data_IF_295715819647
#
_entry.id   IF_295715819647
#
_cell.length_a   1.000
_cell.length_b   1.000
_cell.length_c   1.000
_cell.angle_alpha   90.00
_cell.angle_beta   90.00
_cell.angle_gamma   90.00
#
_symmetry.space_group_name_H-M   'P 1'
#
loop_
_entity.id
_entity.type
_entity.pdbx_description
1 polymer ?
#
# COMPACT_ATOMS: atom_id res chain seq x y z
N UNK A 1 21.95 -18.24 -29.95
CA UNK A 1 22.18 -18.54 -29.56
C UNK A 1 22.21 -17.69 -28.45
N UNK A 2 22.24 -16.53 -27.74
CA UNK A 2 22.40 -16.37 -27.04
C UNK A 2 21.29 -15.40 -26.96
N UNK A 3 20.14 -15.30 -27.48
CA UNK A 3 19.16 -15.03 -27.27
C UNK A 3 18.33 -15.41 -25.94
N UNK A 4 18.54 -16.39 -25.97
CA UNK A 4 17.78 -17.04 -25.07
C UNK A 4 17.85 -16.51 -24.11
N UNK A 5 18.88 -15.97 -23.63
CA UNK A 5 18.57 -15.22 -22.30
C UNK A 5 17.76 -14.80 -21.95
N UNK A 6 17.73 -14.41 -22.55
CA UNK A 6 16.92 -13.10 -22.18
C UNK A 6 15.59 -13.17 -21.80
N UNK A 7 14.90 -13.89 -21.76
CA UNK A 7 13.73 -13.61 -21.42
C UNK A 7 13.51 -14.59 -20.41
N UNK A 8 13.99 -15.59 -19.86
CA UNK A 8 13.57 -15.58 -18.97
C UNK A 8 13.43 -14.75 -17.88
N UNK A 9 14.17 -14.35 -17.78
CA UNK A 9 13.80 -13.36 -16.97
C UNK A 9 13.18 -12.65 -16.60
N UNK A 10 12.45 -11.99 -17.37
CA UNK A 10 11.07 -11.16 -16.98
C UNK A 10 10.18 -12.10 -16.16
N UNK A 11 10.36 -13.09 -16.75
CA UNK A 11 8.79 -13.79 -16.43
C UNK A 11 8.95 -14.20 -15.20
N UNK A 12 9.87 -14.37 -14.27
CA UNK A 12 9.31 -14.92 -13.20
C UNK A 12 8.91 -13.44 -12.38
N UNK A 13 9.43 -12.89 -12.17
CA UNK A 13 9.09 -12.22 -11.65
C UNK A 13 7.94 -11.62 -11.39
N UNK A 14 7.09 -11.55 -12.51
CA UNK A 14 5.85 -11.09 -11.68
C UNK A 14 5.23 -11.93 -11.73
N UNK A 15 5.02 -13.21 -11.49
CA UNK A 15 4.12 -13.78 -11.23
C UNK A 15 4.51 -13.95 -9.64
N UNK A 16 5.53 -14.10 -9.30
CA UNK A 16 5.41 -13.81 -7.64
C UNK A 16 4.36 -12.71 -6.96
N UNK A 17 4.53 -11.59 -7.66
CA UNK A 17 4.26 -10.46 -7.27
C UNK A 17 2.71 -11.01 -6.99
N UNK A 18 1.74 -11.38 -7.72
CA UNK A 18 0.55 -11.18 -8.05
C UNK A 18 0.05 -12.44 -6.99
N UNK A 19 0.23 -13.13 -6.72
CA UNK A 19 -0.01 -14.74 -5.99
C UNK A 19 -0.13 -14.17 -4.67
N UNK A 20 1.01 -13.11 -4.55
CA UNK A 20 0.92 -13.16 -2.74
C UNK A 20 -0.23 -12.20 -2.49
N UNK A 21 -0.86 -11.09 -3.57
CA UNK A 21 -1.87 -10.37 -3.20
C UNK A 21 -3.35 -10.88 -2.98
N UNK A 22 -3.43 -12.08 -3.60
CA UNK A 22 -4.62 -12.74 -3.83
C UNK A 22 -4.78 -13.33 -2.36
N UNK A 23 -4.37 -13.66 -1.45
CA UNK A 23 -4.19 -14.32 -0.37
C UNK A 23 -4.73 -13.68 0.89
N UNK A 24 -4.47 -12.29 0.57
CA UNK A 24 -5.38 -11.48 2.11
C UNK A 24 -6.90 -11.56 2.28
N UNK A 25 -7.36 -11.33 3.56
CA UNK A 25 -8.56 -11.01 3.42
C UNK A 25 -9.31 -9.98 3.61
N UNK A 26 -9.87 -9.74 2.65
CA UNK A 26 -10.22 -8.40 2.39
C UNK A 26 -10.89 -7.53 3.74
N UNK A 27 -10.48 -6.54 4.14
CA UNK A 27 -10.78 -5.70 5.04
C UNK A 27 -12.52 -4.80 5.38
N UNK A 28 -13.00 -5.47 6.30
CA UNK A 28 -14.55 -4.86 6.33
C UNK A 28 -14.68 -3.66 6.76
N UNK A 29 -15.83 -3.03 7.02
CA UNK A 29 -15.99 -1.49 8.17
C UNK A 29 -15.20 -1.20 8.60
N UNK A 30 -14.53 0.54 8.33
CA UNK A 30 -13.94 0.49 8.59
C UNK A 30 -13.98 1.66 10.11
N UNK A 31 -13.18 1.79 10.93
CA UNK A 31 -13.92 2.93 11.91
C UNK A 31 -13.69 4.46 11.70
N UNK A 32 -13.95 5.47 12.12
CA UNK A 32 -13.68 6.29 11.68
C UNK A 32 -12.19 6.65 11.54
N UNK A 33 -11.74 7.26 10.54
CA UNK A 33 -9.92 7.24 10.17
C UNK A 33 -9.73 8.77 10.51
N UNK A 34 -8.25 8.60 11.32
CA UNK A 34 -7.56 9.86 11.06
C UNK A 34 -7.58 10.40 9.53
N UNK A 35 -8.03 11.49 9.11
CA UNK A 35 -7.55 12.09 7.50
C UNK A 35 -6.36 12.71 7.55
N UNK A 36 -5.49 12.41 6.27
CA UNK A 36 -4.76 13.58 5.99
C UNK A 36 -4.55 13.91 4.56
N UNK A 37 -4.21 15.20 4.74
CA UNK A 37 -4.41 16.10 2.94
C UNK A 37 -3.16 15.82 2.54
N UNK A 38 -3.07 15.19 1.26
CA UNK A 38 -2.28 16.02 0.68
C UNK A 38 -1.73 16.11 -0.63
N UNK A 39 -1.14 17.16 -1.24
CA UNK A 39 -1.26 18.10 -2.36
C UNK A 39 0.32 17.63 -3.05
N UNK A 40 0.23 17.53 -4.26
CA UNK A 40 1.31 17.17 -4.25
C UNK A 40 1.65 16.69 -6.35
N UNK A 41 2.16 17.37 -6.75
CA UNK A 41 2.50 16.83 -8.49
C UNK A 41 2.21 15.78 -8.98
N UNK A 42 2.00 15.25 -10.44
CA UNK A 42 2.26 14.52 -11.01
C UNK A 42 3.93 13.86 -11.00
N UNK A 43 4.72 12.84 -10.82
CA UNK A 43 5.86 12.37 -10.67
C UNK A 43 6.46 12.61 -9.51
N UNK A 44 5.62 12.90 -8.74
CA UNK A 44 6.05 13.22 -7.40
C UNK A 44 6.46 11.61 -6.70
N UNK A 45 6.66 11.55 -5.53
CA UNK A 45 7.15 10.30 -4.45
C UNK A 45 6.11 10.90 -3.36
N UNK A 46 5.42 10.08 -2.84
CA UNK A 46 4.85 10.74 -1.79
C UNK A 46 5.41 9.25 -0.38
N UNK A 47 5.96 9.54 0.63
CA UNK A 47 6.02 8.61 1.44
C UNK A 47 4.83 8.72 2.67
N UNK A 48 4.32 7.43 2.82
CA UNK A 48 3.45 7.72 3.79
C UNK A 48 4.07 6.72 4.96
N UNK A 49 4.32 7.60 6.73
CA UNK A 49 4.47 6.61 7.24
C UNK A 49 3.29 6.03 8.23
N UNK A 50 3.27 5.11 8.64
CA UNK A 50 1.86 4.42 8.95
C UNK A 50 2.52 4.39 10.61
N UNK A 51 1.35 4.71 11.22
CA UNK A 51 1.44 5.06 13.28
C UNK A 51 2.14 3.75 13.60
N UNK A 52 2.82 3.75 14.13
CA UNK A 52 3.18 2.93 15.41
C UNK A 52 2.35 1.75 15.88
N UNK A 53 2.74 0.59 15.83
CA UNK A 53 1.92 -0.25 16.22
C UNK A 53 3.23 -1.12 17.45
N UNK A 54 2.21 -1.76 18.68
CA UNK A 54 3.11 -2.39 19.37
C UNK A 54 3.20 -3.71 18.87
N UNK A 55 5.03 -4.31 18.85
CA UNK A 55 5.75 -5.21 18.24
C UNK A 55 5.34 -6.18 18.40
N UNK A 56 4.75 -6.87 19.84
CA UNK A 56 4.38 -8.24 19.58
C UNK A 56 2.40 -8.62 19.78
N UNK A 57 2.34 -7.95 19.35
CA UNK A 57 0.30 -7.83 19.34
C UNK A 57 -0.76 -8.53 18.23
N UNK A 58 0.87 -9.19 17.23
CA UNK A 58 0.38 -9.64 15.76
C UNK A 58 -0.69 -8.96 14.99
N UNK A 59 -0.65 -7.31 15.53
CA UNK A 59 -1.29 -6.65 14.61
C UNK A 59 -0.49 -5.83 13.45
N UNK A 60 -1.13 -5.94 12.23
CA UNK A 60 -0.62 -5.43 11.00
C UNK A 60 -1.25 -4.66 10.56
N UNK A 61 -0.75 -3.36 9.45
CA UNK A 61 -1.15 -2.52 8.73
C UNK A 61 -1.25 -2.95 7.30
N UNK A 62 -2.17 -2.53 6.66
CA UNK A 62 -2.72 -3.18 5.40
C UNK A 62 -4.03 -2.33 4.26
N UNK A 63 -3.90 -2.41 3.49
CA UNK A 63 -4.30 -1.37 2.60
C UNK A 63 -5.53 -2.03 2.58
N UNK A 64 -6.76 -1.48 3.04
CA UNK A 64 -7.69 -1.80 3.47
C UNK A 64 -8.90 -1.30 2.28
N UNK A 65 -8.79 -0.51 1.05
CA UNK A 65 -9.69 -0.24 -0.51
C UNK A 65 -8.75 -0.08 -1.39
N UNK A 66 -9.09 -0.91 -2.12
CA UNK A 66 -8.13 -0.59 -3.85
C UNK A 66 -7.69 1.08 -3.77
N UNK A 67 -6.20 0.52 -4.33
CA UNK A 67 -5.82 2.16 -5.18
C UNK A 67 -6.45 2.74 -6.08
N UNK A 68 -6.28 3.76 -6.35
CA UNK A 68 -6.62 4.18 -7.40
C UNK A 68 -5.38 4.16 -8.48
N UNK A 69 -5.16 3.13 -9.45
CA UNK A 69 -3.86 2.84 -10.12
C UNK A 69 -3.65 3.99 -11.31
N UNK A 70 -4.43 4.94 -11.59
CA UNK A 70 -4.64 5.86 -12.67
C UNK A 70 -3.90 7.23 -11.78
N UNK A 71 -3.92 7.47 -10.54
CA UNK A 71 -3.52 8.50 -9.92
C UNK A 71 -2.10 7.69 -9.11
N UNK A 72 -2.13 6.72 -8.25
CA UNK A 72 -1.13 6.47 -7.69
C UNK A 72 -1.13 5.16 -7.83
N UNK A 73 0.59 4.77 -7.48
CA UNK A 73 0.92 3.36 -7.43
C UNK A 73 2.00 3.16 -6.60
N UNK A 74 2.16 1.99 -5.55
CA UNK A 74 3.06 1.51 -4.93
C UNK A 74 4.42 1.56 -5.24
N UNK A 75 5.11 2.11 -4.45
CA UNK A 75 6.83 1.29 -5.48
C UNK A 75 7.73 1.08 -4.43
N UNK A 76 7.56 1.47 -3.07
CA UNK A 76 8.45 0.89 -2.11
C UNK A 76 7.54 0.83 -1.38
N UNK A 77 8.65 -0.03 0.05
CA UNK A 77 7.79 0.04 1.68
C UNK A 77 9.13 -0.45 2.43
N UNK A 78 9.08 0.03 3.51
CA UNK A 78 10.67 -0.11 4.21
C UNK A 78 10.02 -0.10 5.75
N UNK A 79 10.30 -1.28 6.58
CA UNK A 79 9.89 -0.77 8.12
C UNK A 79 10.92 -0.14 8.60
N UNK A 80 10.74 0.96 9.81
CA UNK A 80 11.52 1.81 10.51
C UNK A 80 11.04 1.77 11.63
N UNK A 81 11.72 0.98 12.81
CA UNK A 81 11.56 0.49 13.72
C UNK A 81 10.55 0.14 13.76
N UNK A 82 9.27 0.17 14.77
CA UNK A 82 7.81 0.02 14.70
C UNK A 82 6.88 0.23 13.83
N UNK A 83 7.53 1.32 12.82
CA UNK A 83 6.58 1.79 11.74
C UNK A 83 6.85 1.33 10.58
N UNK A 84 6.22 1.50 9.69
CA UNK A 84 6.07 0.93 8.26
C UNK A 84 6.05 2.09 7.11
N UNK A 85 7.05 2.57 6.53
CA UNK A 85 7.01 3.88 5.35
C UNK A 85 6.53 3.36 4.11
N UNK A 86 5.58 3.43 3.55
CA UNK A 86 5.18 3.00 1.84
C UNK A 86 5.64 4.02 1.45
N UNK A 87 5.94 3.88 0.19
CA UNK A 87 5.99 5.03 -0.81
C UNK A 87 5.54 4.54 -1.87
N UNK A 88 4.49 5.93 -2.72
CA UNK A 88 3.88 5.74 -3.44
C UNK A 88 4.40 6.98 -4.71
N UNK A 89 4.30 6.06 -5.96
CA UNK A 89 4.62 7.28 -6.83
C UNK A 89 3.03 8.17 -7.24
N UNK A 90 2.75 9.25 -7.57
CA UNK A 90 1.88 9.87 -8.63
C UNK A 90 2.52 9.73 -9.90
N UNK A 91 1.19 8.86 -10.26
CA UNK A 91 1.23 8.70 -11.83
C UNK A 91 -0.10 9.70 -13.06
N UNK A 92 -0.83 9.67 -12.39
CA UNK A 92 -1.30 10.98 -13.09
C UNK A 92 -2.21 12.08 -11.81
N UNK A 93 -2.98 12.86 -12.43
CA UNK A 93 -3.24 13.67 -11.97
C UNK A 93 -4.91 13.42 -11.09
N UNK A 94 -5.44 13.90 -10.38
CA UNK A 94 -6.84 13.56 -9.90
C UNK A 94 -6.63 13.52 -8.19
N UNK A 95 -7.77 12.56 -7.99
CA UNK A 95 -7.59 12.63 -6.60
C UNK A 95 -7.48 10.89 -6.33
N UNK A 96 -7.03 10.66 -5.11
CA UNK A 96 -7.07 8.41 -4.71
C UNK A 96 -6.87 8.95 -2.83
N UNK A 97 -7.70 8.14 -2.70
CA UNK A 97 -7.49 8.09 -1.27
C UNK A 97 -6.93 6.42 -0.81
N UNK A 98 -6.30 6.90 -0.16
CA UNK A 98 -5.55 5.85 0.52
C UNK A 98 -6.21 5.16 1.91
N UNK A 99 -6.76 4.27 1.90
CA UNK A 99 -6.88 3.74 3.25
C UNK A 99 -6.06 2.44 3.88
N UNK A 100 -5.56 2.64 4.75
CA UNK A 100 -5.01 1.83 5.77
C UNK A 100 -5.82 1.22 6.92
N UNK A 101 -6.04 0.24 7.34
CA UNK A 101 -6.40 -1.24 8.77
C UNK A 101 -5.34 -1.32 9.46
N UNK A 102 -5.27 -1.12 10.28
CA UNK A 102 -4.86 -2.41 11.48
C UNK A 102 -5.44 -3.38 11.81
N UNK A 103 -5.49 -4.47 11.21
CA UNK A 103 -6.08 -5.94 12.03
C UNK A 103 -5.25 -6.49 12.69
N UNK A 104 -5.54 -7.93 12.78
CA UNK A 104 -4.93 -9.03 14.02
C UNK A 104 -4.81 -9.60 12.77
N UNK A 105 -3.37 -9.56 11.90
CA UNK A 105 -3.00 -10.22 10.73
C UNK A 105 -3.62 -10.27 9.79
N UNK A 106 -2.76 -11.00 8.48
CA UNK A 106 -4.00 -10.65 6.94
C UNK A 106 -5.01 -11.30 6.99
N UNK A 107 -5.61 -12.28 7.94
CA UNK A 107 -6.35 -12.88 7.53
C UNK A 107 -7.69 -12.14 8.28
N UNK A 108 -7.75 -11.43 9.13
CA UNK A 108 -8.93 -10.77 9.63
C UNK A 108 -9.26 -9.21 9.15
N UNK A 109 -10.67 -9.28 8.81
CA UNK A 109 -11.45 -8.52 7.95
C UNK A 109 -12.01 -7.28 9.10
N UNK A 110 -11.55 -7.66 10.58
CA UNK A 110 -11.90 -6.46 11.39
C UNK A 110 -10.88 -5.66 11.80
N UNK A 111 -11.21 -4.46 10.90
CA UNK A 111 -10.26 -3.00 11.38
C UNK A 111 -10.61 -2.53 12.86
N UNK A 112 -9.18 -2.99 13.65
CA UNK A 112 -9.14 -1.98 14.59
C UNK A 112 -8.98 -0.39 15.21
N UNK A 113 -8.23 -0.03 13.64
CA UNK A 113 -7.97 1.20 13.83
C UNK A 113 -7.73 1.17 11.85
N UNK A 114 -8.05 2.70 11.60
CA UNK A 114 -8.07 2.86 10.22
C UNK A 114 -7.29 4.60 10.04
N UNK A 115 -6.51 4.48 9.20
CA UNK A 115 -5.73 6.28 8.82
C UNK A 115 -6.21 6.12 7.09
N UNK A 116 -6.73 7.28 6.98
CA UNK A 116 -6.61 7.41 5.01
C UNK A 116 -5.77 9.17 4.82
N UNK A 117 -5.42 8.86 3.45
CA UNK A 117 -4.49 9.90 3.21
C UNK A 117 -4.99 10.22 1.75
N UNK A 118 -6.06 11.76 1.92
CA UNK A 118 -6.53 11.93 1.07
C UNK A 118 -5.06 12.47 -0.43
N UNK A 119 -5.03 12.01 -1.33
CA UNK A 119 -4.03 12.87 -2.33
C UNK A 119 -4.40 13.02 -3.55
N UNK A 120 -4.10 14.35 -3.45
CA UNK A 120 -4.51 15.43 -4.55
C UNK A 120 -3.20 15.78 -5.73
N UNK A 121 -3.31 15.40 -6.68
CA UNK A 121 -2.01 15.23 -7.77
C UNK A 121 -2.82 16.74 -8.57
N UNK A 122 -1.86 17.42 -8.49
CA UNK A 122 -2.04 18.37 -9.56
C UNK A 122 -0.77 18.18 -10.90
#
# INVERSE_FOLDING_TARGET
MRTMVTLWVAVLVLVAAGAAAADSTPVGPLPTPAVTKVTTAKGSLVAIALPSRPVRTGLVWRVARPLDTRVVEQVGEADVGPSIVLVFRVVGRGRASLSFALTRGDASPKALRAVRYDVRAT
#
